data_IF_656223121802
#
_entry.id   IF_656223121802
#
_cell.length_a   1.000
_cell.length_b   1.000
_cell.length_c   1.000
_cell.angle_alpha   90.00
_cell.angle_beta   90.00
_cell.angle_gamma   90.00
#
_symmetry.space_group_name_H-M   'P 1'
#
loop_
_entity.id
_entity.type
_entity.pdbx_description
1 polymer ?
#
# COMPACT_ATOMS: atom_id res chain seq x y z
N UNK A 1 -26.94 6.45 -1.47
CA UNK A 1 -25.28 5.76 -1.93
C UNK A 1 -24.09 6.71 -1.73
N UNK A 2 -23.53 7.20 -0.78
CA UNK A 2 -22.73 8.31 -0.53
C UNK A 2 -22.07 8.18 0.48
N UNK A 3 -21.94 7.30 1.43
CA UNK A 3 -21.41 6.97 2.95
C UNK A 3 -20.19 5.98 2.12
N UNK A 4 -21.07 4.85 1.15
CA UNK A 4 -19.71 4.17 1.13
C UNK A 4 -18.45 4.76 0.09
N UNK A 5 -18.27 5.89 -0.51
CA UNK A 5 -17.52 6.60 -1.36
C UNK A 5 -16.57 7.27 -0.13
N UNK A 6 -16.99 7.57 1.52
CA UNK A 6 -16.12 8.65 1.93
C UNK A 6 -15.11 7.24 2.67
N UNK A 7 -15.69 6.39 3.15
CA UNK A 7 -14.90 5.36 3.48
C UNK A 7 -13.83 5.00 2.91
N UNK A 8 -13.79 4.89 1.73
CA UNK A 8 -13.48 4.47 0.42
C UNK A 8 -12.11 5.83 0.18
N UNK A 9 -12.90 6.50 0.25
CA UNK A 9 -11.46 7.97 0.07
C UNK A 9 -10.81 7.91 1.28
N UNK A 10 -11.51 7.86 2.69
CA UNK A 10 -10.80 7.84 3.81
C UNK A 10 -9.65 6.46 3.82
N UNK A 11 -10.00 5.47 3.64
CA UNK A 11 -8.91 4.56 3.44
C UNK A 11 -8.00 4.45 1.98
N UNK A 12 -8.22 5.45 1.64
CA UNK A 12 -7.10 5.52 0.20
C UNK A 12 -6.17 6.51 1.07
N UNK A 13 -6.63 7.32 1.01
CA UNK A 13 -5.81 8.97 1.96
C UNK A 13 -5.19 8.48 3.03
N UNK A 14 -5.64 7.63 3.83
CA UNK A 14 -4.86 6.52 5.30
C UNK A 14 -3.62 5.55 4.76
N UNK A 15 -4.02 4.95 3.53
CA UNK A 15 -3.04 4.35 3.29
C UNK A 15 -1.85 4.88 2.41
N UNK A 16 -2.20 6.11 1.80
CA UNK A 16 -1.37 7.11 1.14
C UNK A 16 -0.56 7.57 1.91
N UNK A 17 -0.80 7.94 3.33
CA UNK A 17 -0.17 8.59 4.45
C UNK A 17 0.67 7.71 4.53
N UNK A 18 -0.11 6.61 5.26
CA UNK A 18 0.81 5.31 5.99
C UNK A 18 2.09 5.34 5.33
N UNK A 19 2.09 5.36 3.77
CA UNK A 19 2.92 4.67 2.96
C UNK A 19 4.17 6.15 2.89
N UNK A 20 3.60 7.39 2.93
CA UNK A 20 4.64 8.06 3.00
C UNK A 20 5.16 8.41 4.63
N UNK A 21 4.07 8.04 5.71
CA UNK A 21 4.91 8.32 6.69
C UNK A 21 5.61 6.60 7.27
N UNK A 22 5.23 5.38 6.60
CA UNK A 22 6.71 4.50 6.57
C UNK A 22 7.67 4.60 5.78
N UNK A 23 8.00 5.71 4.35
CA UNK A 23 8.99 5.83 4.06
C UNK A 23 9.78 7.27 4.31
N UNK A 24 9.57 8.08 5.65
CA UNK A 24 9.81 8.81 5.78
C UNK A 24 10.82 8.40 6.93
N UNK A 25 9.84 7.25 8.22
CA UNK A 25 10.82 6.50 9.21
C UNK A 25 11.86 5.29 8.53
N UNK A 26 11.86 5.01 7.25
CA UNK A 26 12.88 4.06 6.78
C UNK A 26 14.06 5.00 6.47
N UNK A 27 13.58 5.79 5.37
CA UNK A 27 14.55 7.26 4.90
C UNK A 27 15.58 7.92 6.46
N UNK A 28 14.85 7.97 7.78
CA UNK A 28 15.36 8.57 9.10
C UNK A 28 16.49 7.65 9.66
N UNK A 29 15.36 5.88 9.90
CA UNK A 29 16.51 5.12 9.99
C UNK A 29 17.92 5.09 9.33
N UNK A 30 17.71 4.82 7.83
CA UNK A 30 18.88 5.01 7.16
C UNK A 30 20.08 5.83 7.28
N UNK A 31 19.45 7.12 7.27
CA UNK A 31 20.19 8.22 7.94
C UNK A 31 20.80 8.38 9.03
N UNK A 32 20.56 7.90 10.05
CA UNK A 32 20.66 7.64 11.74
C UNK A 32 21.96 6.65 11.16
N UNK A 33 21.76 5.46 10.72
CA UNK A 33 22.65 4.56 10.90
C UNK A 33 23.55 4.71 10.46
N UNK A 34 23.90 5.22 8.84
CA UNK A 34 24.63 5.68 8.21
C UNK A 34 25.37 6.96 8.53
N UNK A 35 24.76 7.59 9.44
CA UNK A 35 26.03 8.32 10.48
C UNK A 35 26.52 7.86 11.59
N UNK A 36 25.74 7.17 12.05
CA UNK A 36 25.92 6.18 13.43
C UNK A 36 26.92 4.88 13.09
N UNK A 37 27.24 4.51 11.87
CA UNK A 37 27.92 3.72 11.46
C UNK A 37 27.45 2.08 11.66
N UNK A 38 25.75 1.81 12.56
CA UNK A 38 25.34 0.93 12.72
C UNK A 38 24.16 1.04 13.09
N UNK A 39 22.93 0.24 12.98
CA UNK A 39 21.15 -0.06 12.93
C UNK A 39 21.50 -0.95 14.09
N UNK A 40 21.08 -0.34 15.46
CA UNK A 40 20.53 -0.85 16.75
C UNK A 40 19.74 -0.58 17.57
N UNK A 41 19.18 -1.22 18.39
CA UNK A 41 18.01 -0.78 19.32
C UNK A 41 16.98 -0.42 18.20
N UNK A 42 16.65 1.01 18.55
CA UNK A 42 15.65 1.93 18.56
C UNK A 42 15.86 2.47 17.11
N UNK A 43 16.93 2.64 16.07
CA UNK A 43 16.54 3.02 15.07
C UNK A 43 16.18 1.60 14.12
N UNK A 44 16.57 0.16 14.60
CA UNK A 44 16.08 -0.70 13.91
C UNK A 44 14.84 -1.54 14.38
N UNK A 45 14.48 -0.48 15.06
CA UNK A 45 12.96 -1.02 15.24
C UNK A 45 11.80 0.17 14.42
N UNK A 46 12.75 1.34 14.19
CA UNK A 46 11.84 2.55 13.37
C UNK A 46 11.88 1.66 12.26
N UNK A 47 12.86 1.48 11.71
CA UNK A 47 13.24 1.03 10.60
C UNK A 47 12.20 -0.14 10.27
N UNK A 48 11.98 -1.24 10.74
CA UNK A 48 10.77 -2.49 11.08
C UNK A 48 9.67 -1.65 10.67
N UNK A 49 9.22 -1.19 11.84
CA UNK A 49 7.81 -0.26 11.71
C UNK A 49 7.80 0.42 10.13
N UNK A 50 8.49 1.24 10.27
CA UNK A 50 8.85 1.61 8.70
C UNK A 50 8.61 1.11 7.17
N UNK A 51 8.84 -0.28 7.35
CA UNK A 51 9.17 -0.91 6.64
C UNK A 51 7.61 -1.66 6.26
N UNK A 52 6.82 -1.88 7.56
CA UNK A 52 5.42 -2.50 7.88
C UNK A 52 4.55 -1.72 7.03
N UNK A 53 4.67 -0.36 7.14
CA UNK A 53 4.03 0.49 6.81
C UNK A 53 4.15 1.35 5.77
N UNK A 54 5.48 0.69 4.90
CA UNK A 54 5.66 1.18 3.17
C UNK A 54 5.16 -0.48 2.62
N UNK A 55 4.76 -1.76 3.15
CA UNK A 55 4.07 -2.79 2.78
C UNK A 55 2.50 -2.38 2.69
N UNK A 56 2.19 -2.06 4.16
CA UNK A 56 0.78 -2.31 4.02
C UNK A 56 -0.27 -1.01 3.43
N UNK A 57 0.55 0.03 3.82
CA UNK A 57 -0.20 1.28 3.04
C UNK A 57 -0.58 1.42 2.02
N UNK A 58 0.31 0.58 0.42
CA UNK A 58 -0.23 0.63 -0.84
C UNK A 58 -1.23 -0.97 -0.45
N UNK A 59 -1.02 -1.59 0.13
CA UNK A 59 -2.00 -2.55 -0.20
C UNK A 59 -3.73 -1.89 0.85
N UNK A 60 -3.10 -0.83 1.20
CA UNK A 60 -5.03 -0.48 1.83
C UNK A 60 -5.08 1.01 0.86
N UNK A 61 -4.06 1.10 0.06
CA UNK A 61 -4.46 2.55 -0.98
C UNK A 61 -4.61 1.59 -2.37
N UNK A 62 -4.22 0.71 -2.60
CA UNK A 62 -4.51 -0.06 -4.14
C UNK A 62 -5.57 -1.06 -4.20
N UNK A 63 -5.89 -1.92 -2.46
CA UNK A 63 -6.50 -2.77 -2.31
C UNK A 63 -8.29 -3.23 -3.10
N UNK A 64 -8.82 -2.75 -3.66
CA UNK A 64 -9.62 -2.28 -4.90
C UNK A 64 -8.89 -2.11 -6.14
N UNK A 65 -8.77 -2.95 -6.98
CA UNK A 65 -8.88 -2.73 -8.60
C UNK A 65 -10.13 -2.03 -9.03
N UNK A 66 -9.78 -1.00 -10.05
CA UNK A 66 -11.08 -0.10 -9.67
C UNK A 66 -12.23 -0.94 -10.92
N UNK A 67 -13.65 -0.27 -10.24
CA UNK A 67 -15.00 -1.77 -10.65
C UNK A 67 -14.71 -1.63 -12.58
N UNK A 68 -14.43 -0.44 -12.88
CA UNK A 68 -14.55 -0.77 -14.50
C UNK A 68 -13.38 -1.57 -15.12
N UNK A 69 -12.25 -1.74 -14.78
CA UNK A 69 -11.22 -2.56 -14.70
C UNK A 69 -11.73 -4.30 -14.45
N UNK A 70 -12.35 -4.07 -13.72
CA UNK A 70 -12.42 -5.76 -12.52
C UNK A 70 -13.89 -6.17 -13.54
N UNK A 71 -14.75 -5.52 -14.15
CA UNK A 71 -15.49 -5.64 -15.66
C UNK A 71 -15.06 -5.62 -16.31
N UNK A 72 -13.99 -5.39 -17.12
CA UNK A 72 -13.35 -5.35 -18.42
C UNK A 72 -12.83 -6.86 -18.13
N UNK A 73 -12.00 -7.21 -17.03
CA UNK A 73 -11.45 -8.86 -17.08
C UNK A 73 -12.43 -10.15 -16.62
N UNK A 74 -13.32 -9.35 -16.22
CA UNK A 74 -14.59 -9.99 -15.98
C UNK A 74 -15.00 -10.53 -17.32
N UNK A 75 -15.80 -9.71 -18.16
CA UNK A 75 -16.13 -9.86 -19.45
C UNK A 75 -14.98 -10.71 -20.26
N UNK A 76 -13.85 -10.18 -20.78
CA UNK A 76 -12.62 -11.00 -20.90
C UNK A 76 -12.48 -12.34 -21.05
N UNK A 77 -12.53 -12.97 -19.62
CA UNK A 77 -12.55 -14.11 -18.84
C UNK A 77 -13.87 -14.88 -19.50
N UNK A 78 -14.51 -14.03 -19.19
CA UNK A 78 -16.25 -14.76 -19.97
C UNK A 78 -16.15 -15.22 -21.00
N UNK A 79 -15.24 -13.83 -22.18
CA UNK A 79 -14.97 -14.57 -23.40
C UNK A 79 -14.50 -15.42 -24.05
N UNK A 80 -13.43 -15.15 -23.45
CA UNK A 80 -12.37 -16.42 -23.33
C UNK A 80 -12.96 -18.43 -23.05
N UNK A 81 -13.77 -18.31 -22.19
CA UNK A 81 -14.34 -18.99 -21.49
C UNK A 81 -15.48 -20.30 -22.41
N UNK A 82 -15.67 -18.92 -23.29
CA UNK A 82 -17.04 -19.23 -24.20
C UNK A 82 -16.37 -19.97 -25.75
N UNK A 83 -14.76 -19.68 -26.01
CA UNK A 83 -14.10 -20.16 -27.24
C UNK A 83 -13.52 -21.05 -27.21
N UNK A 84 -13.45 -21.63 -25.73
CA UNK A 84 -12.62 -23.24 -25.40
C UNK A 84 -14.30 -23.87 -25.39
N UNK A 85 -15.07 -23.82 -25.50
CA UNK A 85 -16.26 -24.68 -25.84
C UNK A 85 -16.53 -24.83 -27.22
#
# INVERSE_FOLDING_TARGET
>A
MTTVTQVERGRRYFGMALTIIGAILVAYAIAIGGLTGSIVSATAYVATIGWLCVMIGPWLWYGEVPRTVLERVRAEVARLKRAER
#
